data_IF_732876110390
#
_entry.id   IF_732876110390
#
_cell.length_a   1.000
_cell.length_b   1.000
_cell.length_c   1.000
_cell.angle_alpha   90.00
_cell.angle_beta   90.00
_cell.angle_gamma   90.00
#
_symmetry.space_group_name_H-M   'P 1'
#
loop_
_entity.id
_entity.type
_entity.pdbx_description
1 polymer ?
#
# COMPACT_ATOMS: atom_id res chain seq x y z
N UNK A 1 -25.02 27.82 7.32
CA UNK A 1 -25.94 28.01 5.94
C UNK A 1 -26.87 27.02 5.46
N UNK A 2 -27.89 27.57 4.93
CA UNK A 2 -28.93 26.87 4.76
C UNK A 2 -29.16 25.99 3.65
N UNK A 3 -29.30 24.33 3.71
CA UNK A 3 -28.95 23.65 2.79
C UNK A 3 -30.54 23.46 1.83
N UNK A 4 -30.48 24.35 0.86
CA UNK A 4 -31.55 24.62 0.08
C UNK A 4 -31.80 23.08 -0.79
N UNK A 5 -33.00 22.38 -0.40
CA UNK A 5 -33.03 21.13 -0.88
C UNK A 5 -34.02 21.26 -2.46
N UNK A 6 -33.25 21.37 -2.84
CA UNK A 6 -34.04 21.11 -4.81
C UNK A 6 -35.57 20.68 -4.79
N UNK A 7 -35.47 19.95 -4.38
CA UNK A 7 -36.66 18.88 -4.67
C UNK A 7 -37.96 19.46 -3.84
N UNK A 8 -37.71 20.47 -3.21
CA UNK A 8 -39.47 21.07 -3.16
C UNK A 8 -39.67 22.24 -3.78
N UNK A 9 -38.88 23.11 -4.35
CA UNK A 9 -39.06 24.37 -5.50
C UNK A 9 -39.81 23.40 -6.75
N UNK A 10 -40.10 22.60 -7.61
CA UNK A 10 -40.07 21.73 -8.34
C UNK A 10 -41.09 21.27 -9.11
N UNK A 11 -42.87 21.88 -8.66
CA UNK A 11 -43.78 21.61 -9.14
C UNK A 11 -44.41 22.12 -10.40
N UNK A 12 -43.31 22.58 -11.10
CA UNK A 12 -43.81 23.51 -12.60
C UNK A 12 -43.06 23.02 -13.98
N UNK A 13 -42.09 21.96 -13.90
CA UNK A 13 -41.38 20.75 -14.73
C UNK A 13 -40.19 21.55 -15.51
N UNK A 14 -39.50 22.59 -15.04
CA UNK A 14 -38.49 23.40 -15.14
C UNK A 14 -37.53 23.76 -13.92
N UNK A 15 -36.88 22.60 -13.45
CA UNK A 15 -36.38 23.30 -12.43
C UNK A 15 -34.74 22.94 -12.74
N UNK A 16 -33.35 24.46 -13.06
CA UNK A 16 -32.19 24.03 -13.27
C UNK A 16 -31.51 23.86 -11.67
N UNK A 17 -31.79 22.89 -11.26
CA UNK A 17 -30.87 22.36 -9.96
C UNK A 17 -30.10 21.69 -10.10
N UNK A 18 -28.40 22.19 -11.01
CA UNK A 18 -27.51 21.20 -11.22
C UNK A 18 -26.62 22.27 -10.88
N UNK A 19 -25.05 22.36 -10.41
CA UNK A 19 -24.07 22.89 -11.14
C UNK A 19 -23.60 23.37 -12.12
N UNK A 20 -24.54 22.96 -13.45
CA UNK A 20 -24.62 23.03 -14.49
C UNK A 20 -25.61 23.07 -15.02
N UNK A 21 -25.94 23.91 -16.06
CA UNK A 21 -27.10 24.29 -17.13
C UNK A 21 -27.34 22.85 -18.10
N UNK A 22 -28.34 23.08 -18.76
CA UNK A 22 -29.37 22.64 -19.53
C UNK A 22 -28.18 22.34 -21.00
N UNK A 23 -27.04 23.55 -20.87
CA UNK A 23 -25.94 23.78 -22.76
C UNK A 23 -24.66 23.37 -22.12
N UNK A 24 -24.71 22.45 -20.69
CA UNK A 24 -23.40 22.32 -20.47
C UNK A 24 -22.59 23.16 -19.66
N UNK A 25 -23.09 24.19 -19.07
CA UNK A 25 -21.98 25.34 -19.10
C UNK A 25 -22.31 25.36 -17.09
N UNK A 26 -21.37 25.43 -16.48
CA UNK A 26 -21.37 25.50 -15.05
C UNK A 26 -21.93 27.21 -14.36
N UNK A 27 -23.05 26.96 -13.58
CA UNK A 27 -23.16 28.14 -13.46
C UNK A 27 -22.28 29.10 -11.91
N UNK A 28 -22.28 30.64 -12.43
CA UNK A 28 -21.66 31.32 -11.73
C UNK A 28 -21.57 31.24 -10.27
N UNK A 29 -20.54 30.39 -9.81
CA UNK A 29 -20.56 30.50 -7.94
C UNK A 29 -20.62 28.84 -7.86
N UNK A 30 -21.23 28.34 -8.07
CA UNK A 30 -20.98 26.81 -8.43
C UNK A 30 -19.97 25.98 -8.19
N UNK A 31 -19.09 24.98 -7.44
CA UNK A 31 -18.16 24.30 -7.67
C UNK A 31 -17.82 23.10 -8.11
N UNK A 32 -17.84 22.38 -8.98
CA UNK A 32 -17.83 20.88 -9.63
C UNK A 32 -16.64 20.56 -8.75
N UNK A 33 -16.76 19.09 -7.89
CA UNK A 33 -15.70 18.57 -8.23
C UNK A 33 -15.74 17.17 -8.92
N UNK A 34 -14.53 17.74 -10.05
CA UNK A 34 -14.36 16.45 -10.57
C UNK A 34 -12.95 15.66 -10.18
N UNK A 35 -13.68 14.65 -10.05
CA UNK A 35 -12.25 13.38 -9.56
C UNK A 35 -11.66 13.36 -10.74
N UNK A 36 -10.58 14.02 -10.93
CA UNK A 36 -9.35 13.77 -11.99
C UNK A 36 -8.94 12.26 -11.58
N UNK A 37 -9.62 11.02 -11.86
CA UNK A 37 -8.47 9.72 -11.34
C UNK A 37 -7.53 10.48 -12.76
N UNK A 38 -6.72 10.46 -11.66
CA UNK A 38 -5.20 10.02 -12.60
C UNK A 38 -4.92 9.15 -12.80
N UNK A 39 -5.61 7.90 -13.76
CA UNK A 39 -5.34 6.53 -13.86
C UNK A 39 -3.74 6.54 -14.37
N UNK A 40 -2.51 6.74 -13.26
CA UNK A 40 -0.97 6.49 -13.74
C UNK A 40 -1.37 5.30 -14.42
N UNK A 41 -0.64 5.76 -15.80
CA UNK A 41 -0.62 5.75 -16.90
C UNK A 41 1.14 4.96 -16.63
N UNK A 42 1.34 4.62 -15.34
CA UNK A 42 2.44 3.63 -15.20
C UNK A 42 2.96 2.77 -16.51
N UNK A 43 3.38 3.44 -17.47
CA UNK A 43 4.45 3.08 -18.77
C UNK A 43 4.46 1.43 -18.13
N UNK A 44 3.30 0.57 -19.05
CA UNK A 44 3.16 -0.89 -19.50
C UNK A 44 4.02 -0.81 -20.64
N UNK A 45 5.84 -0.55 -20.05
CA UNK A 45 6.56 -0.96 -20.89
C UNK A 45 6.03 -2.23 -20.69
N UNK A 46 6.15 -3.42 -21.70
CA UNK A 46 6.32 -4.23 -21.87
C UNK A 46 7.42 -5.30 -21.14
N UNK A 47 7.06 -6.02 -20.48
CA UNK A 47 7.77 -6.39 -19.69
C UNK A 47 9.12 -7.34 -20.34
N UNK A 48 9.61 -6.73 -20.82
CA UNK A 48 10.22 -7.84 -21.65
C UNK A 48 11.27 -9.12 -20.85
N UNK A 49 10.71 -10.16 -21.14
CA UNK A 49 11.49 -11.24 -20.08
C UNK A 49 12.91 -11.59 -20.57
N UNK A 50 13.27 -12.43 -19.56
CA UNK A 50 14.97 -12.11 -19.28
C UNK A 50 15.42 -13.52 -20.46
N UNK A 51 14.51 -14.40 -21.66
CA UNK A 51 14.70 -14.74 -22.25
C UNK A 51 15.20 -14.48 -23.42
N UNK A 52 14.69 -13.19 -23.84
CA UNK A 52 14.49 -12.40 -24.84
C UNK A 52 15.60 -11.06 -24.66
N UNK A 53 16.31 -10.86 -23.60
CA UNK A 53 17.28 -9.87 -23.55
C UNK A 53 18.25 -10.32 -23.74
N UNK A 54 18.90 -9.12 -24.57
CA UNK A 54 20.66 -9.74 -24.92
C UNK A 54 21.54 -9.44 -23.47
N UNK A 55 22.35 -9.84 -23.86
CA UNK A 55 23.92 -9.51 -22.46
C UNK A 55 23.99 -8.11 -22.26
N UNK A 56 23.61 -7.38 -23.53
CA UNK A 56 24.05 -5.89 -23.05
C UNK A 56 23.03 -5.32 -22.54
N UNK A 57 22.07 -5.93 -22.06
CA UNK A 57 20.62 -5.06 -21.93
C UNK A 57 20.55 -6.07 -20.13
N UNK A 58 20.82 -6.95 -20.32
CA UNK A 58 21.26 -7.45 -18.76
C UNK A 58 21.99 -7.13 -17.65
N UNK A 59 23.19 -6.58 -18.37
CA UNK A 59 24.45 -6.05 -17.74
C UNK A 59 24.24 -4.57 -17.36
N UNK A 60 23.35 -3.91 -18.32
CA UNK A 60 22.75 -2.18 -18.16
C UNK A 60 21.71 -2.25 -16.82
N UNK A 61 20.95 -3.27 -16.92
CA UNK A 61 20.13 -3.39 -15.56
C UNK A 61 20.58 -3.72 -14.42
N UNK A 62 22.00 -4.67 -14.86
CA UNK A 62 22.49 -4.90 -13.47
C UNK A 62 22.72 -3.98 -12.85
N UNK A 63 23.55 -2.71 -13.77
CA UNK A 63 24.38 -1.93 -13.09
C UNK A 63 23.52 -1.07 -12.68
N UNK A 64 22.19 -0.84 -13.20
CA UNK A 64 21.17 0.20 -12.94
C UNK A 64 20.71 -0.35 -11.51
N UNK A 65 20.58 -1.75 -10.71
CA UNK A 65 20.40 -1.92 -9.71
C UNK A 65 21.36 -1.47 -8.74
N UNK A 66 22.55 -0.97 -8.93
CA UNK A 66 23.31 -0.60 -7.71
C UNK A 66 22.90 0.87 -7.13
N UNK A 67 22.82 0.57 -5.83
CA UNK A 67 22.05 2.01 -4.81
C UNK A 67 20.30 2.43 -5.06
N UNK A 68 19.48 0.81 -6.34
CA UNK A 68 18.30 0.98 -5.82
C UNK A 68 17.86 0.27 -4.51
N UNK A 69 16.67 0.67 -4.34
CA UNK A 69 15.97 -0.54 -3.07
C UNK A 69 15.78 -1.62 -3.44
N UNK A 70 15.99 -2.51 -2.64
CA UNK A 70 16.41 -3.94 -2.97
C UNK A 70 14.60 -4.24 -3.26
N UNK A 71 13.24 -3.82 -2.69
CA UNK A 71 11.81 -4.32 -2.89
C UNK A 71 11.86 -3.68 -4.70
N UNK A 72 12.46 -2.40 -5.18
CA UNK A 72 12.50 -2.54 -6.11
C UNK A 72 13.27 -3.36 -7.54
N UNK A 73 14.55 -3.54 -6.91
CA UNK A 73 15.18 -4.13 -7.74
C UNK A 73 14.82 -5.39 -8.00
N UNK A 74 14.60 -6.68 -6.46
CA UNK A 74 13.95 -7.47 -6.61
C UNK A 74 12.61 -7.65 -7.41
N UNK A 75 11.63 -6.33 -7.99
CA UNK A 75 11.17 -6.40 -9.63
C UNK A 75 11.04 -6.66 -10.76
N UNK A 76 12.73 -6.13 -10.86
CA UNK A 76 13.25 -6.16 -12.17
C UNK A 76 13.19 -7.67 -12.64
N UNK A 77 12.93 -7.52 -14.21
CA UNK A 77 12.67 -8.93 -15.19
C UNK A 77 13.96 -9.83 -15.13
N UNK A 78 14.88 -9.42 -15.08
CA UNK A 78 16.66 -10.42 -14.64
C UNK A 78 16.79 -11.08 -13.32
N UNK A 79 15.34 -11.25 -12.06
CA UNK A 79 15.19 -11.72 -10.99
C UNK A 79 13.64 -12.59 -11.07
N UNK A 80 13.62 -12.49 -12.01
CA UNK A 80 12.00 -13.04 -12.25
C UNK A 80 12.43 -14.94 -12.27
N UNK A 81 13.42 -15.28 -12.88
CA UNK A 81 13.53 -16.84 -12.35
C UNK A 81 14.19 -17.26 -11.32
N UNK A 82 13.95 -16.14 -9.97
CA UNK A 82 14.28 -16.39 -8.64
C UNK A 82 12.85 -16.26 -7.91
N UNK A 83 11.74 -16.25 -8.70
CA UNK A 83 10.79 -15.64 -7.95
C UNK A 83 9.81 -16.77 -7.00
N UNK A 84 9.93 -16.98 -5.82
CA UNK A 84 9.33 -18.03 -5.44
C UNK A 84 10.00 -19.39 -4.95
N UNK A 85 11.44 -18.58 -4.92
CA UNK A 85 12.00 -19.68 -4.63
C UNK A 85 12.85 -18.78 -3.32
N UNK A 86 12.66 -19.52 -1.97
CA UNK A 86 13.38 -19.20 -0.63
C UNK A 86 14.70 -19.69 -0.53
N UNK A 87 15.73 -19.07 0.19
CA UNK A 87 16.52 -19.36 0.63
C UNK A 87 16.12 -20.34 1.70
N UNK A 88 17.41 -21.12 2.29
CA UNK A 88 17.64 -22.04 3.82
C UNK A 88 16.94 -20.75 4.54
N UNK A 89 17.18 -19.86 4.86
CA UNK A 89 16.59 -18.55 6.12
C UNK A 89 15.08 -17.98 5.43
N UNK A 90 14.60 -18.72 4.77
CA UNK A 90 13.26 -18.33 4.19
C UNK A 90 13.43 -16.65 3.61
N UNK A 91 14.22 -16.53 3.17
CA UNK A 91 14.59 -15.17 2.25
C UNK A 91 13.84 -15.59 1.08
N UNK A 92 13.49 -14.46 0.21
CA UNK A 92 12.91 -14.26 -1.29
C UNK A 92 14.20 -14.20 -2.10
N UNK A 93 14.99 -15.44 -2.89
CA UNK A 93 15.80 -15.31 -3.69
C UNK A 93 16.06 -14.06 -4.75
N UNK A 94 15.32 -13.80 -5.01
CA UNK A 94 15.17 -12.07 -5.53
C UNK A 94 15.89 -11.24 -4.85
N UNK A 95 15.76 -10.92 -3.64
CA UNK A 95 15.67 -9.85 -2.91
C UNK A 95 17.38 -9.83 -2.70
N UNK A 96 17.36 -11.25 -2.25
CA UNK A 96 19.10 -11.82 -1.90
C UNK A 96 20.08 -11.37 -3.01
N UNK A 97 19.61 -12.00 -4.47
CA UNK A 97 20.36 -11.75 -5.47
C UNK A 97 20.53 -9.82 -5.84
N UNK A 98 19.07 -9.14 -5.90
CA UNK A 98 19.24 -8.22 -6.07
C UNK A 98 20.03 -7.30 -4.85
N UNK A 99 20.03 -8.26 -3.93
CA UNK A 99 21.52 -6.96 -2.69
C UNK A 99 22.77 -7.62 -2.94
N UNK A 100 23.14 -8.91 -3.97
CA UNK A 100 24.45 -9.50 -4.12
C UNK A 100 25.48 -8.15 -5.57
N UNK A 101 23.71 -7.93 -6.18
CA UNK A 101 24.31 -6.77 -7.39
C UNK A 101 24.47 -5.30 -6.29
N UNK A 102 24.39 -5.42 -5.46
CA UNK A 102 24.09 -3.73 -4.67
C UNK A 102 23.35 -2.78 -4.36
N UNK A 103 22.17 -3.42 -4.44
CA UNK A 103 21.16 -3.02 -4.15
C UNK A 103 20.89 -2.58 -2.75
N UNK A 104 20.46 -1.85 -2.15
CA UNK A 104 20.20 -0.97 -0.78
C UNK A 104 18.42 -1.54 0.22
N UNK A 105 19.14 -1.68 1.10
CA UNK A 105 17.49 -2.19 2.00
C UNK A 105 17.44 -0.93 2.39
N UNK A 106 16.60 -0.97 1.92
CA UNK A 106 15.16 0.45 2.68
C UNK A 106 14.48 -0.41 3.74
N UNK A 107 14.31 0.32 4.79
CA UNK A 107 13.18 -0.83 5.52
C UNK A 107 11.97 0.16 5.18
N UNK A 108 10.76 -1.09 4.67
CA UNK A 108 9.71 -0.94 3.61
C UNK A 108 9.07 0.34 5.61
N UNK A 109 8.53 1.24 4.88
CA UNK A 109 7.19 2.05 6.09
C UNK A 109 6.51 1.41 6.25
N UNK A 110 6.12 1.16 7.84
CA UNK A 110 4.95 -0.36 7.81
C UNK A 110 3.42 0.34 7.34
N UNK A 111 2.71 -0.21 6.72
CA UNK A 111 1.68 0.52 6.13
C UNK A 111 0.75 0.46 7.07
N UNK A 112 -0.51 1.25 7.28
CA UNK A 112 -1.26 1.93 7.42
C UNK A 112 -1.61 0.26 8.45
N UNK A 113 -2.09 -0.48 7.96
CA UNK A 113 -2.82 -2.07 8.32
C UNK A 113 -1.87 -2.89 8.90
N UNK A 114 -0.56 -2.87 8.95
CA UNK A 114 0.22 -3.56 9.57
C UNK A 114 1.01 -2.91 10.89
N UNK A 115 0.38 -0.99 10.78
CA UNK A 115 0.78 -0.88 11.96
C UNK A 115 -0.72 -1.22 13.29
N UNK A 116 -1.42 -1.38 12.67
CA UNK A 116 -2.79 -1.61 13.48
C UNK A 116 -2.37 -2.97 14.31
N UNK A 117 -2.62 -4.11 13.19
CA UNK A 117 -1.80 -5.82 13.38
C UNK A 117 -1.14 -5.87 14.36
N UNK A 118 0.40 -4.87 14.27
CA UNK A 118 1.14 -4.68 15.17
C UNK A 118 0.78 -4.12 16.81
N UNK A 119 0.17 -2.71 16.80
CA UNK A 119 -0.76 -2.38 18.10
C UNK A 119 -1.51 -3.04 18.22
N UNK A 120 -2.34 -3.91 18.12
CA UNK A 120 -3.50 -5.54 18.60
C UNK A 120 -2.50 -6.58 18.86
N UNK A 121 -1.64 -6.82 18.57
CA UNK A 121 -0.60 -7.43 18.81
C UNK A 121 0.08 -7.71 20.29
N UNK A 122 0.64 -6.26 19.96
CA UNK A 122 1.07 -6.15 21.21
C UNK A 122 0.43 -5.60 22.55
N UNK A 123 -0.71 -5.26 22.49
CA UNK A 123 -2.06 -4.87 22.94
C UNK A 123 -2.61 -6.42 23.94
N UNK A 124 -2.17 -7.36 22.68
CA UNK A 124 -2.81 -9.10 23.59
C UNK A 124 -1.58 -9.66 24.12
N UNK A 125 0.07 -9.12 23.80
CA UNK A 125 0.77 -9.57 24.85
C UNK A 125 0.89 -8.92 26.19
N UNK A 126 0.66 -7.98 25.97
CA UNK A 126 0.73 -6.94 27.32
C UNK A 126 -0.43 -7.28 28.53
N UNK A 127 -1.93 -7.59 27.80
CA UNK A 127 -2.85 -8.07 28.34
C UNK A 127 -2.45 -9.65 29.10
N UNK A 128 -1.67 -10.62 28.41
CA UNK A 128 -1.35 -12.05 28.85
C UNK A 128 0.16 -11.62 30.11
N UNK A 129 0.59 -10.83 30.17
CA UNK A 129 1.43 -10.58 30.80
C UNK A 129 1.03 -10.09 31.94
N UNK A 130 -0.14 -9.32 32.10
CA UNK A 130 -0.46 -8.61 33.03
C UNK A 130 -1.88 -9.50 33.74
N UNK A 131 -2.00 -10.65 33.22
CA UNK A 131 -2.73 -11.62 33.94
C UNK A 131 -2.16 -12.70 34.51
N UNK A 132 -0.80 -12.81 33.68
CA UNK A 132 0.50 -13.73 34.28
C UNK A 132 0.94 -13.24 35.55
N UNK A 133 1.07 -11.41 35.75
CA UNK A 133 1.43 -10.90 37.37
C UNK A 133 0.14 -11.66 38.30
N UNK A 134 -1.06 -11.76 38.13
CA UNK A 134 -2.49 -11.03 38.27
C UNK A 134 -2.92 -12.87 39.37
N UNK A 135 -2.38 -13.81 38.27
CA UNK A 135 -2.46 -15.32 38.47
C UNK A 135 -1.75 -15.40 40.30
N UNK A 136 -0.40 -15.30 40.27
CA UNK A 136 0.32 -15.42 41.54
C UNK A 136 -0.12 -14.61 42.86
N UNK A 137 -0.85 -13.54 42.93
CA UNK A 137 -1.77 -13.34 43.85
C UNK A 137 -2.45 -13.55 44.24
N UNK A 138 -3.54 -14.05 43.08
CA UNK A 138 -4.83 -14.67 43.97
C UNK A 138 -4.95 -16.41 44.42
N UNK A 139 -3.57 -17.00 44.15
CA UNK A 139 -3.11 -18.24 44.54
C UNK A 139 -2.65 -18.03 46.25
N UNK A 140 -1.95 -16.54 46.16
CA UNK A 140 -1.12 -16.57 47.55
C UNK A 140 -2.47 -15.70 48.66
N UNK A 141 -3.22 -15.25 48.03
CA UNK A 141 -4.69 -15.29 49.02
C UNK A 141 -5.75 -16.16 49.28
N UNK A 142 -5.96 -17.57 48.28
CA UNK A 142 -6.40 -18.60 48.98
C UNK A 142 -5.97 -19.46 49.80
N UNK A 143 -4.56 -19.41 50.29
CA UNK A 143 -3.65 -20.13 50.88
C UNK A 143 -3.78 -19.92 52.47
N UNK A 144 -4.02 -18.53 52.35
CA UNK A 144 -4.34 -17.93 53.40
C UNK A 144 -5.46 -17.72 54.60
N UNK A 145 -6.88 -18.39 53.82
CA UNK A 145 -8.15 -18.70 54.51
C UNK A 145 -7.99 -20.05 54.70
#
# INVERSE_FOLDING_TARGET
>A
MPTFNCNQSCRSGRCSCGAVDDRGVVRDGAALRVGVMFMDHANHAERKPLAMMTDSEIRTMRDSVRGMPVLKAAALPIYDQFRGILDDNGTPMEQMRALYDGATYTPTEPTREECRAAAARDHMIEQMRDAHKIAPAMEATNARM
#
